data_IF_818929433918
#
_entry.id   IF_818929433918
#
_cell.length_a   1.000
_cell.length_b   1.000
_cell.length_c   1.000
_cell.angle_alpha   90.00
_cell.angle_beta   90.00
_cell.angle_gamma   90.00
#
_symmetry.space_group_name_H-M   'P 1'
#
loop_
_entity.id
_entity.type
_entity.pdbx_description
1 polymer ?
#
# COMPACT_ATOMS: atom_id res chain seq x y z
N UNK A 1 -13.21 -13.50 3.49
CA UNK A 1 -13.49 -12.84 4.41
C UNK A 1 -12.26 -12.15 5.50
N UNK A 2 -10.63 -13.02 5.10
CA UNK A 2 -9.44 -11.99 5.38
C UNK A 2 -9.49 -10.70 4.43
N UNK A 3 -10.01 -10.28 3.42
CA UNK A 3 -9.58 -9.37 2.99
C UNK A 3 -10.75 -7.78 3.02
N UNK A 4 -11.70 -8.25 4.03
CA UNK A 4 -12.28 -7.30 3.89
C UNK A 4 -12.18 -5.91 4.61
N UNK A 5 -11.02 -6.33 5.75
CA UNK A 5 -10.39 -4.73 5.75
C UNK A 5 -9.23 -4.27 5.29
N UNK A 6 -8.64 -5.07 4.54
CA UNK A 6 -7.29 -4.76 3.79
C UNK A 6 -7.62 -3.18 3.14
N UNK A 7 -6.49 -2.88 2.82
CA UNK A 7 -6.75 -1.22 2.19
C UNK A 7 -5.98 -2.21 0.72
N UNK A 8 -6.56 -1.61 -0.39
CA UNK A 8 -5.60 -2.06 -1.58
C UNK A 8 -5.09 -1.26 -2.22
N UNK A 9 -3.84 -1.31 -2.29
CA UNK A 9 -3.10 -0.47 -2.64
C UNK A 9 -2.84 -0.80 -4.70
N UNK A 10 -2.89 0.06 -5.50
CA UNK A 10 -3.19 -0.45 -6.56
C UNK A 10 -1.57 0.60 -7.67
N UNK A 11 -0.95 0.12 -8.39
CA UNK A 11 0.56 0.89 -9.03
C UNK A 11 0.15 0.30 -10.43
N UNK A 12 0.66 1.46 -11.57
CA UNK A 12 0.72 1.28 -12.80
C UNK A 12 1.76 0.64 -12.98
N UNK A 13 2.82 0.06 -12.62
CA UNK A 13 3.70 -0.94 -12.39
C UNK A 13 3.65 -2.82 -13.16
N UNK A 14 4.13 -2.81 -14.09
CA UNK A 14 3.34 -4.47 -14.06
C UNK A 14 4.22 -5.29 -13.56
N UNK A 15 3.53 -6.28 -13.04
CA UNK A 15 4.57 -7.23 -12.34
C UNK A 15 5.99 -7.75 -12.58
N UNK A 16 6.63 -7.89 -14.19
CA UNK A 16 7.38 -8.08 -14.53
C UNK A 16 8.66 -7.33 -14.26
N UNK A 17 8.19 -5.84 -13.68
CA UNK A 17 8.52 -4.24 -13.84
C UNK A 17 8.62 -4.27 -12.40
N UNK A 18 8.30 -5.05 -11.32
CA UNK A 18 7.49 -4.43 -10.01
C UNK A 18 8.80 -5.29 -8.89
N UNK A 19 9.57 -4.22 -8.53
CA UNK A 19 10.70 -4.30 -7.81
C UNK A 19 10.21 -3.86 -6.46
N UNK A 20 11.98 -4.48 -5.53
CA UNK A 20 11.68 -3.82 -3.82
C UNK A 20 11.13 -2.31 -3.50
N UNK A 21 11.81 -1.43 -4.47
CA UNK A 21 11.55 0.05 -4.40
C UNK A 21 10.23 0.46 -4.58
N UNK A 22 9.03 -0.57 -5.32
CA UNK A 22 8.12 -0.45 -5.52
C UNK A 22 7.04 -0.59 -3.96
N UNK A 23 7.58 -1.84 -3.72
CA UNK A 23 7.10 -2.39 -2.60
C UNK A 23 7.58 -1.41 -1.24
N UNK A 24 8.56 -0.64 -1.01
CA UNK A 24 8.43 0.51 -0.05
C UNK A 24 8.00 1.30 -0.37
N UNK A 25 7.62 1.59 -1.56
CA UNK A 25 6.54 2.85 -2.11
C UNK A 25 5.61 2.49 -1.63
N UNK A 26 5.06 1.24 -2.02
CA UNK A 26 3.57 0.98 -1.26
C UNK A 26 3.40 0.53 0.43
N UNK A 27 4.89 0.50 0.99
CA UNK A 27 4.45 0.26 2.72
C UNK A 27 4.83 2.30 3.09
N UNK A 28 5.50 3.10 2.46
CA UNK A 28 5.27 4.25 2.66
C UNK A 28 3.82 5.00 2.73
N UNK A 29 3.38 4.30 1.27
CA UNK A 29 1.76 5.15 1.33
C UNK A 29 0.85 4.25 2.28
N UNK A 30 1.18 3.19 2.39
CA UNK A 30 0.19 3.07 3.47
C UNK A 30 0.53 3.58 4.80
N UNK A 31 1.75 3.17 5.29
CA UNK A 31 2.61 4.85 6.34
C UNK A 31 1.75 5.86 6.51
N UNK A 32 1.65 6.66 5.64
CA UNK A 32 1.64 7.89 5.09
C UNK A 32 0.54 8.27 5.29
N UNK A 33 -0.96 7.27 4.60
CA UNK A 33 -2.03 7.67 5.16
C UNK A 33 -2.30 7.82 6.51
N UNK A 34 -2.68 8.88 7.11
CA UNK A 34 -3.24 9.00 8.28
C UNK A 34 -3.74 8.45 9.00
N UNK A 35 -3.40 7.36 10.00
CA UNK A 35 -4.19 6.73 10.75
C UNK A 35 -4.27 7.84 11.69
N UNK A 36 -5.71 8.63 11.30
CA UNK A 36 -6.28 9.48 12.09
C UNK A 36 -6.83 8.85 13.77
N UNK A 37 -5.72 8.99 14.15
CA UNK A 37 -5.57 8.60 15.80
C UNK A 37 -5.88 9.74 16.96
N UNK A 38 -6.72 10.67 16.62
CA UNK A 38 -7.22 11.90 16.94
C UNK A 38 -8.51 12.51 16.91
N UNK A 39 -9.39 11.81 17.07
CA UNK A 39 -10.62 12.16 17.88
C UNK A 39 -11.30 10.88 17.98
#
# INVERSE_FOLDING_TARGET
WEVAYAEMWATSVLWPDFQVKDLDDALRSYADRERRFGR
#
